data_IF_405765469279
#
_entry.id   IF_405765469279
#
_cell.length_a   1.000
_cell.length_b   1.000
_cell.length_c   1.000
_cell.angle_alpha   90.00
_cell.angle_beta   90.00
_cell.angle_gamma   90.00
#
_symmetry.space_group_name_H-M   'P 1'
#
loop_
_entity.id
_entity.type
_entity.pdbx_description
1 polymer ?
#
# COMPACT_ATOMS: atom_id res chain seq x y z
N UNK A 1 18.68 -46.10 49.81
CA UNK A 1 18.72 -46.79 48.24
C UNK A 1 18.75 -47.94 48.00
N UNK A 2 17.87 -48.98 47.89
CA UNK A 2 18.64 -50.58 48.18
C UNK A 2 18.69 -50.91 46.67
N UNK A 3 19.51 -52.18 46.60
CA UNK A 3 20.30 -52.56 45.56
C UNK A 3 19.12 -53.17 44.55
N UNK A 4 19.46 -53.67 43.22
CA UNK A 4 18.76 -54.01 41.98
C UNK A 4 18.01 -55.73 43.19
N UNK A 5 16.91 -55.51 41.98
CA UNK A 5 16.23 -56.96 41.82
C UNK A 5 16.53 -58.03 41.49
N UNK A 6 17.29 -59.53 41.76
CA UNK A 6 17.21 -60.19 41.23
C UNK A 6 15.86 -61.12 40.64
N UNK A 7 16.41 -62.12 38.76
CA UNK A 7 15.59 -62.21 37.95
C UNK A 7 14.71 -63.19 38.36
N UNK A 8 13.26 -62.97 38.24
CA UNK A 8 12.10 -64.40 38.31
C UNK A 8 12.05 -65.27 36.84
N UNK A 9 11.64 -66.24 37.46
CA UNK A 9 11.41 -67.34 36.16
C UNK A 9 10.64 -67.23 35.17
N UNK A 10 11.58 -68.08 34.00
CA UNK A 10 10.86 -67.96 32.73
C UNK A 10 9.20 -67.90 32.70
N UNK A 11 8.31 -67.51 32.18
CA UNK A 11 6.95 -68.21 31.81
C UNK A 11 6.87 -68.33 30.17
N UNK A 12 5.43 -69.20 30.23
CA UNK A 12 5.91 -70.31 28.95
C UNK A 12 5.56 -69.18 27.33
N UNK A 13 6.17 -69.99 26.53
CA UNK A 13 6.27 -69.48 25.29
C UNK A 13 5.02 -69.96 24.67
N UNK A 14 4.10 -68.63 24.59
CA UNK A 14 2.81 -68.19 23.50
C UNK A 14 3.17 -68.01 21.94
N UNK A 15 2.37 -69.02 21.38
CA UNK A 15 2.71 -69.30 20.21
C UNK A 15 2.74 -67.86 19.11
N UNK A 16 2.84 -67.45 17.99
CA UNK A 16 3.05 -66.41 17.35
C UNK A 16 1.93 -66.16 16.75
N UNK A 17 1.49 -64.90 16.62
CA UNK A 17 0.21 -64.33 16.47
C UNK A 17 -0.05 -64.59 14.54
N UNK A 18 -0.69 -65.05 14.05
CA UNK A 18 -0.66 -65.07 12.63
C UNK A 18 -0.89 -63.17 12.01
N UNK A 19 -0.07 -63.09 10.95
CA UNK A 19 0.26 -61.78 10.68
C UNK A 19 -1.60 -61.72 9.61
N UNK A 20 -2.23 -60.88 9.99
CA UNK A 20 -3.78 -60.79 9.76
C UNK A 20 -3.12 -59.35 8.65
N UNK A 21 -2.86 -59.64 7.19
CA UNK A 21 -3.11 -58.59 6.28
C UNK A 21 -4.15 -57.74 6.28
N UNK A 22 -3.75 -56.51 7.10
CA UNK A 22 -4.63 -55.01 7.00
C UNK A 22 -3.88 -54.11 6.56
N UNK A 23 -2.99 -54.06 5.64
CA UNK A 23 -2.34 -53.01 4.65
C UNK A 23 -2.97 -52.78 3.45
N UNK A 24 -3.59 -52.25 3.73
CA UNK A 24 -4.39 -51.68 2.25
C UNK A 24 -5.23 -50.30 2.63
N UNK A 25 -6.27 -50.27 3.12
CA UNK A 25 -7.40 -49.08 3.92
C UNK A 25 -6.60 -48.23 4.56
N UNK A 26 -6.31 -48.68 5.33
CA UNK A 26 -5.49 -47.44 5.77
C UNK A 26 -4.49 -46.84 6.07
N UNK A 27 -3.32 -47.10 4.71
CA UNK A 27 -2.58 -46.27 3.96
C UNK A 27 -2.93 -45.74 2.65
N UNK A 28 -4.43 -46.32 2.46
CA UNK A 28 -4.64 -45.81 1.16
C UNK A 28 -5.40 -44.54 1.69
N UNK A 29 -6.44 -44.05 2.73
CA UNK A 29 -6.65 -43.15 3.22
C UNK A 29 -5.90 -42.21 3.88
N UNK A 30 -4.72 -42.54 4.38
CA UNK A 30 -3.57 -41.59 4.89
C UNK A 30 -3.04 -40.94 3.75
N UNK A 31 -2.74 -41.92 2.38
CA UNK A 31 -2.22 -41.30 1.41
C UNK A 31 -3.37 -40.36 0.76
N UNK A 32 -4.38 -40.69 0.59
CA UNK A 32 -5.38 -39.76 -0.06
C UNK A 32 -5.41 -38.57 1.10
N UNK A 33 -5.31 -38.65 2.05
CA UNK A 33 -5.48 -37.16 2.83
C UNK A 33 -4.21 -36.61 2.48
N UNK A 34 -3.36 -37.13 2.54
CA UNK A 34 -1.70 -35.98 2.48
C UNK A 34 -1.98 -35.83 0.82
N UNK A 35 -2.51 -36.48 -0.15
CA UNK A 35 -2.47 -35.70 -1.41
C UNK A 35 -3.45 -34.38 -1.66
N UNK A 36 -4.39 -34.89 -0.87
CA UNK A 36 -5.58 -33.41 -0.66
C UNK A 36 -5.38 -32.63 0.25
N UNK A 37 -4.80 -32.82 1.09
CA UNK A 37 -3.96 -31.71 1.98
C UNK A 37 -2.75 -30.91 1.30
N UNK A 38 -2.23 -31.73 0.28
CA UNK A 38 -0.70 -31.05 -0.31
C UNK A 38 -1.11 -30.11 -1.35
N UNK A 39 -2.47 -31.11 -2.25
CA UNK A 39 -2.63 -30.44 -3.40
C UNK A 39 -3.63 -29.04 -2.86
N UNK A 40 -4.25 -29.31 -1.71
CA UNK A 40 -5.49 -28.05 -0.93
C UNK A 40 -4.10 -26.78 -1.01
N UNK A 41 -3.13 -27.07 -0.39
CA UNK A 41 -1.58 -26.51 0.15
C UNK A 41 -1.15 -26.10 -0.84
N UNK A 42 -1.07 -26.98 -1.96
CA UNK A 42 -0.24 -26.35 -3.21
C UNK A 42 -1.57 -25.35 -4.04
N UNK A 43 -2.34 -25.60 -4.16
CA UNK A 43 -3.94 -24.94 -4.59
C UNK A 43 -3.73 -23.42 -3.47
N UNK A 44 -4.38 -23.39 -2.93
CA UNK A 44 -3.56 -22.36 -1.93
C UNK A 44 -2.70 -21.22 -1.71
N UNK A 45 -1.48 -21.87 -1.89
CA UNK A 45 -0.03 -21.41 -2.39
C UNK A 45 0.35 -20.94 -3.63
N UNK A 46 -0.67 -21.51 -4.44
CA UNK A 46 -0.61 -21.08 -6.09
C UNK A 46 -1.37 -20.06 -6.61
N UNK A 47 -2.79 -20.00 -5.95
CA UNK A 47 -3.54 -18.99 -5.60
C UNK A 47 -3.08 -17.89 -5.15
N UNK A 48 -1.85 -18.33 -3.66
CA UNK A 48 -1.66 -16.94 -2.89
C UNK A 48 -0.51 -16.38 -4.01
N UNK A 49 0.28 -17.38 -4.37
CA UNK A 49 1.59 -16.36 -5.45
C UNK A 49 0.55 -15.60 -6.31
N UNK A 50 -0.50 -16.22 -7.27
CA UNK A 50 -0.90 -15.78 -8.18
C UNK A 50 -1.61 -14.26 -8.08
N UNK A 51 -2.03 -14.22 -6.93
CA UNK A 51 -2.76 -13.39 -6.25
C UNK A 51 -1.52 -12.41 -5.83
N UNK A 52 -0.39 -12.92 -5.50
CA UNK A 52 0.88 -11.79 -5.18
C UNK A 52 1.59 -11.33 -6.47
N UNK A 53 1.31 -12.38 -7.61
CA UNK A 53 2.26 -11.57 -8.49
C UNK A 53 1.66 -10.80 -9.50
N UNK A 54 0.68 -9.68 -9.77
CA UNK A 54 0.63 -8.93 -10.19
C UNK A 54 0.55 -7.61 -10.01
N UNK A 55 2.17 -7.36 -10.33
CA UNK A 55 2.85 -5.97 -10.16
C UNK A 55 2.76 -5.75 -11.84
N UNK A 56 2.24 -4.55 -12.51
CA UNK A 56 1.96 -3.38 -13.50
C UNK A 56 2.73 -2.95 -13.16
N UNK A 57 4.10 -2.69 -14.53
CA UNK A 57 5.39 -2.64 -14.59
C UNK A 57 5.32 -0.59 -14.16
N UNK A 58 6.56 -0.43 -13.10
CA UNK A 58 6.66 0.77 -12.50
C UNK A 58 7.01 2.17 -13.16
N UNK A 59 5.77 2.89 -14.20
CA UNK A 59 5.65 3.67 -14.91
C UNK A 59 6.62 4.83 -13.94
N UNK A 60 7.46 5.14 -14.63
CA UNK A 60 8.48 6.03 -14.27
C UNK A 60 7.14 8.11 -14.15
N UNK A 61 6.74 8.14 -13.17
CA UNK A 61 6.19 9.10 -13.06
C UNK A 61 7.03 10.47 -12.25
N UNK A 62 8.37 10.60 -12.58
CA UNK A 62 9.24 11.50 -12.38
C UNK A 62 8.57 12.81 -12.98
N UNK A 63 7.64 13.49 -13.31
CA UNK A 63 7.88 14.63 -13.77
C UNK A 63 7.82 15.73 -12.78
N UNK A 64 9.00 16.74 -13.34
CA UNK A 64 8.48 18.34 -12.50
C UNK A 64 8.16 19.11 -13.53
N UNK A 65 8.04 20.15 -12.26
CA UNK A 65 7.30 21.58 -13.66
C UNK A 65 8.32 22.10 -14.60
N UNK A 66 8.00 22.78 -15.87
CA UNK A 66 8.90 22.84 -16.48
C UNK A 66 9.63 24.44 -15.73
N UNK A 67 10.71 24.61 -16.19
CA UNK A 67 11.02 25.80 -15.42
C UNK A 67 10.25 26.72 -15.56
N UNK A 68 10.27 27.77 -14.17
CA UNK A 68 9.69 29.27 -14.76
C UNK A 68 8.05 28.99 -14.37
N UNK A 69 7.42 27.62 -14.00
CA UNK A 69 6.11 27.48 -13.47
C UNK A 69 6.38 27.20 -12.37
N UNK A 70 6.61 27.90 -11.42
CA UNK A 70 6.52 27.74 -9.69
C UNK A 70 5.79 26.29 -9.34
N UNK A 71 6.34 25.41 -8.91
CA UNK A 71 5.46 24.41 -7.73
C UNK A 71 4.97 25.87 -6.68
N UNK A 72 3.90 26.12 -6.29
CA UNK A 72 3.69 27.37 -5.56
C UNK A 72 3.94 27.14 -3.78
N UNK A 73 4.81 25.60 -3.71
CA UNK A 73 5.50 24.81 -2.46
C UNK A 73 6.87 25.29 -2.10
N UNK A 74 7.01 25.31 -1.00
CA UNK A 74 8.62 25.05 -0.73
C UNK A 74 9.45 24.05 -1.59
N UNK A 75 10.57 24.40 -2.45
CA UNK A 75 11.35 23.00 -3.05
C UNK A 75 12.47 22.48 -1.68
N UNK A 76 11.83 22.11 -1.08
CA UNK A 76 12.71 21.41 -0.29
C UNK A 76 12.18 20.01 0.28
N UNK A 77 13.09 18.81 0.61
CA UNK A 77 12.79 17.60 1.10
C UNK A 77 12.43 17.45 2.43
N UNK A 78 13.44 17.30 3.29
CA UNK A 78 13.41 16.49 4.91
C UNK A 78 13.23 18.06 5.95
N UNK A 79 13.71 19.11 5.04
CA UNK A 79 13.27 20.53 5.89
C UNK A 79 12.09 21.61 4.95
N UNK A 80 11.02 20.23 4.87
CA UNK A 80 9.87 21.65 3.92
C UNK A 80 9.18 22.22 4.80
N UNK A 81 8.63 23.22 5.38
CA UNK A 81 7.48 23.52 6.11
C UNK A 81 6.30 22.87 6.45
N UNK A 82 5.93 21.83 5.50
CA UNK A 82 4.92 20.91 6.08
C UNK A 82 5.72 20.00 6.45
N UNK A 83 6.41 19.48 6.93
CA UNK A 83 6.82 18.54 7.81
C UNK A 83 7.49 19.61 9.04
N UNK A 84 7.41 20.50 9.07
CA UNK A 84 8.06 21.29 10.37
C UNK A 84 7.55 20.63 11.73
N UNK A 85 8.11 20.60 13.04
CA UNK A 85 8.13 20.16 14.20
C UNK A 85 7.39 20.53 14.86
N UNK A 86 6.10 20.46 15.31
CA UNK A 86 5.43 19.17 15.82
C UNK A 86 4.86 18.52 14.47
N UNK A 87 4.40 19.44 13.46
CA UNK A 87 3.39 19.13 12.41
C UNK A 87 1.76 19.61 12.75
N UNK A 88 0.72 19.75 11.50
CA UNK A 88 -0.21 20.13 11.57
C UNK A 88 -0.93 18.40 11.15
N UNK A 89 -1.68 17.94 12.26
CA UNK A 89 -2.93 17.00 12.39
C UNK A 89 -3.95 17.40 11.26
N UNK A 90 -4.52 16.42 10.52
CA UNK A 90 -5.62 17.01 9.50
C UNK A 90 -7.17 16.40 10.83
N UNK A 91 -8.13 17.52 10.94
CA UNK A 91 -9.26 17.63 11.56
C UNK A 91 -10.25 16.22 11.37
N UNK A 92 -10.49 15.90 12.48
CA UNK A 92 -11.96 15.02 12.18
C UNK A 92 -12.84 15.34 10.82
N UNK A 93 -12.74 14.33 9.83
CA UNK A 93 -13.33 14.45 8.96
C UNK A 93 -14.57 13.80 8.79
N UNK A 94 -16.57 13.96 8.39
CA UNK A 94 -17.03 13.62 7.92
C UNK A 94 -17.29 13.73 6.89
N UNK A 95 -16.86 12.68 5.91
CA UNK A 95 -16.90 12.37 3.75
C UNK A 95 -18.50 11.77 4.06
N UNK A 96 -19.32 12.35 3.07
CA UNK A 96 -20.05 11.71 2.73
C UNK A 96 -19.93 11.23 1.52
N UNK A 97 -19.34 9.91 1.72
CA UNK A 97 -18.92 9.04 0.45
C UNK A 97 -20.02 8.56 -0.54
N UNK A 98 -19.82 8.99 -1.52
CA UNK A 98 -20.83 7.73 -2.40
C UNK A 98 -20.38 6.63 -2.47
N UNK A 99 -21.84 5.61 -2.76
CA UNK A 99 -21.91 4.08 -2.89
C UNK A 99 -20.80 3.59 -3.71
N UNK A 100 -19.84 3.09 -3.61
CA UNK A 100 -18.82 2.18 -4.37
C UNK A 100 -19.41 1.26 -5.60
N UNK A 101 -19.03 1.04 -7.11
CA UNK A 101 -19.48 0.52 -7.94
C UNK A 101 -18.12 0.77 -8.54
N UNK A 102 -17.86 -0.95 -9.86
CA UNK A 102 -17.17 -0.99 -10.53
C UNK A 102 -17.68 -0.21 -11.91
N UNK A 103 -18.65 0.23 -11.69
CA UNK A 103 -19.49 1.51 -12.81
C UNK A 103 -18.44 2.19 -12.95
N UNK A 104 -18.19 2.44 -14.08
CA UNK A 104 -17.46 4.32 -13.99
C UNK A 104 -17.78 5.30 -13.81
N UNK A 105 -18.77 5.69 -14.12
CA UNK A 105 -19.87 7.14 -13.30
C UNK A 105 -19.85 6.85 -11.63
N UNK A 106 -20.24 5.44 -11.43
CA UNK A 106 -20.34 5.73 -9.80
C UNK A 106 -18.81 5.34 -8.97
N UNK A 107 -17.87 4.86 -9.62
CA UNK A 107 -16.50 4.81 -9.47
C UNK A 107 -15.93 6.66 -9.02
N UNK A 108 -16.09 7.19 -9.92
CA UNK A 108 -16.13 8.40 -10.11
C UNK A 108 -17.06 9.54 -9.14
N UNK A 109 -17.81 9.25 -9.16
CA UNK A 109 -18.59 9.94 -7.75
C UNK A 109 -18.51 9.58 -6.92
N UNK A 110 -17.62 8.22 -6.31
CA UNK A 110 -17.21 8.14 -4.80
C UNK A 110 -15.66 8.54 -5.03
N UNK A 111 -14.76 8.50 -6.00
CA UNK A 111 -13.72 8.99 -5.63
C UNK A 111 -13.31 10.61 -5.99
N UNK A 112 -14.68 10.98 -6.78
CA UNK A 112 -15.05 12.94 -6.98
C UNK A 112 -15.89 12.96 -5.07
N UNK A 113 -16.13 12.29 -4.85
CA UNK A 113 -16.57 12.72 -3.14
C UNK A 113 -15.55 12.80 -2.12
N UNK A 114 -14.44 11.24 -2.02
CA UNK A 114 -13.49 11.20 -1.32
C UNK A 114 -12.28 12.45 -2.02
N UNK A 115 -12.14 12.88 -3.08
CA UNK A 115 -11.75 14.07 -3.53
C UNK A 115 -11.71 15.53 -2.42
N UNK A 116 -13.03 15.90 -2.98
CA UNK A 116 -13.32 16.73 -1.71
C UNK A 116 -13.31 16.78 -0.61
N UNK A 117 -13.58 15.79 0.56
CA UNK A 117 -13.31 15.64 1.69
C UNK A 117 -11.83 15.10 1.89
N UNK A 118 -10.59 15.06 1.11
CA UNK A 118 -9.25 14.87 1.13
C UNK A 118 -9.11 16.53 0.94
N UNK A 119 -9.75 17.38 -0.34
CA UNK A 119 -9.35 18.94 0.13
C UNK A 119 -9.52 19.64 1.31
N UNK A 120 -10.88 19.09 1.88
CA UNK A 120 -10.94 20.03 3.08
C UNK A 120 -10.75 19.51 4.29
N UNK A 121 -9.86 17.92 4.29
CA UNK A 121 -8.89 17.72 5.41
C UNK A 121 -7.31 18.60 5.37
N UNK A 122 -6.67 18.49 4.08
CA UNK A 122 -5.16 18.94 4.04
C UNK A 122 -5.51 20.80 3.69
N UNK A 123 -6.57 21.06 3.54
CA UNK A 123 -6.51 22.42 2.70
C UNK A 123 -5.89 23.58 4.27
N UNK A 124 -6.70 23.29 5.52
CA UNK A 124 -6.06 24.18 6.84
C UNK A 124 -5.18 23.48 7.18
N UNK A 125 -4.33 22.60 6.70
CA UNK A 125 -2.81 21.98 7.39
C UNK A 125 -1.94 23.14 6.11
N UNK A 126 -1.64 22.59 4.95
CA UNK A 126 -1.12 23.76 3.42
C UNK A 126 -1.34 25.22 4.03
N UNK A 127 -2.33 25.58 4.39
CA UNK A 127 -2.71 27.66 4.76
C UNK A 127 -2.14 27.59 6.43
N UNK A 128 -1.67 26.34 7.51
CA UNK A 128 -1.31 26.51 8.41
C UNK A 128 0.42 27.04 8.17
N UNK A 129 1.23 25.90 7.19
CA UNK A 129 2.30 26.08 6.75
C UNK A 129 2.42 27.14 5.60
N UNK A 130 1.47 27.73 5.32
CA UNK A 130 2.12 28.96 4.66
C UNK A 130 1.59 28.14 2.92
N UNK A 131 1.45 27.24 2.58
CA UNK A 131 1.29 26.57 1.35
C UNK A 131 0.05 26.55 1.00
N UNK A 132 0.28 27.10 -0.93
CA UNK A 132 -1.01 27.26 -1.44
C UNK A 132 -2.00 25.90 -1.83
N UNK A 133 -2.87 26.09 -1.73
CA UNK A 133 -3.96 24.76 -2.26
C UNK A 133 -4.70 24.93 -3.36
N UNK A 134 -4.51 24.18 -4.70
CA UNK A 134 -5.18 23.49 -5.51
C UNK A 134 -5.77 22.52 -6.00
N UNK A 135 -6.82 21.80 -5.82
CA UNK A 135 -7.51 20.64 -5.79
C UNK A 135 -6.67 20.10 -7.46
N UNK A 136 -6.53 18.90 -7.19
CA UNK A 136 -6.22 17.87 -8.51
C UNK A 136 -7.44 17.62 -9.48
N UNK A 137 -6.93 17.64 -10.49
CA UNK A 137 -8.21 16.73 -11.47
C UNK A 137 -8.16 15.10 -11.19
N UNK A 138 -9.45 14.59 -11.39
CA UNK A 138 -9.85 13.21 -11.49
C UNK A 138 -10.37 12.44 -12.69
N UNK A 139 -9.29 11.40 -13.11
CA UNK A 139 -9.80 10.37 -14.16
C UNK A 139 -10.04 8.96 -14.05
N UNK A 140 -11.14 8.73 -13.87
CA UNK A 140 -11.85 7.62 -13.91
C UNK A 140 -12.51 6.75 -14.94
N UNK A 141 -11.52 5.83 -14.99
CA UNK A 141 -11.54 4.84 -16.53
C UNK A 141 -12.03 3.26 -16.16
N UNK A 142 -12.84 2.40 -17.23
CA UNK A 142 -12.94 1.19 -16.91
C UNK A 142 -11.41 0.26 -16.60
N UNK A 143 -10.22 0.86 -17.70
CA UNK A 143 -9.44 0.34 -17.97
C UNK A 143 -7.72 1.11 -18.45
N UNK A 144 -7.05 0.80 -18.27
CA UNK A 144 -5.90 1.90 -18.81
C UNK A 144 -5.49 1.98 -20.55
N UNK A 145 -6.73 1.28 -21.54
CA UNK A 145 -6.57 1.43 -22.83
C UNK A 145 -6.98 2.68 -23.32
N UNK A 146 -6.32 2.97 -24.21
CA UNK A 146 -6.58 4.73 -24.60
C UNK A 146 -6.44 5.97 -23.74
N UNK A 147 -5.54 5.68 -22.62
CA UNK A 147 -5.20 6.68 -21.87
C UNK A 147 -3.80 7.26 -22.25
N UNK A 148 -3.88 8.65 -22.56
CA UNK A 148 -2.26 9.31 -22.85
C UNK A 148 -2.14 10.11 -22.07
N UNK A 149 -1.11 10.33 -21.01
CA UNK A 149 -0.88 11.54 -20.15
C UNK A 149 0.58 11.90 -20.51
N UNK A 150 0.80 13.13 -19.71
CA UNK A 150 2.16 13.65 -19.87
C UNK A 150 3.49 12.47 -18.99
N UNK A 151 2.87 11.81 -17.83
CA UNK A 151 3.77 11.59 -17.09
C UNK A 151 3.85 9.72 -18.04
N UNK A 152 2.84 9.22 -18.45
CA UNK A 152 3.29 7.65 -18.79
C UNK A 152 3.17 7.53 -20.38
N UNK A 153 3.28 9.04 -21.50
CA UNK A 153 3.07 8.84 -22.61
C UNK A 153 1.33 8.47 -22.98
N UNK A 154 1.96 7.25 -23.81
CA UNK A 154 1.10 6.33 -24.41
C UNK A 154 0.91 4.84 -23.56
N UNK A 155 1.78 4.61 -23.05
CA UNK A 155 1.66 3.11 -22.31
C UNK A 155 0.57 2.97 -21.52
N UNK A 156 0.46 1.98 -21.59
CA UNK A 156 -0.98 1.24 -20.65
C UNK A 156 -0.57 0.35 -19.56
N UNK A 157 0.51 0.38 -19.93
CA UNK A 157 1.04 -0.02 -18.65
C UNK A 157 1.12 0.74 -17.34
N UNK A 158 0.48 1.05 -16.44
CA UNK A 158 0.15 1.69 -15.23
C UNK A 158 -0.79 1.39 -13.99
N UNK A 159 -0.61 1.45 -12.50
CA UNK A 159 -1.14 1.26 -11.81
C UNK A 159 -2.16 2.56 -11.64
N UNK A 160 -3.04 3.10 -10.51
CA UNK A 160 -3.41 4.08 -10.27
C UNK A 160 -2.13 5.13 -10.07
N UNK A 161 -2.06 6.68 -10.30
CA UNK A 161 -1.33 7.36 -10.07
C UNK A 161 -1.31 8.81 -10.23
N UNK A 162 -0.61 9.74 -9.59
CA UNK A 162 -0.56 11.24 -9.55
C UNK A 162 0.05 11.56 -10.83
N UNK A 163 0.07 12.63 -11.56
CA UNK A 163 0.67 13.31 -12.50
C UNK A 163 0.63 14.29 -11.86
N UNK A 164 2.14 15.01 -11.85
CA UNK A 164 2.46 16.36 -11.35
C UNK A 164 2.96 17.12 -11.90
N UNK A 165 2.73 16.83 -13.93
CA UNK A 165 2.02 17.69 -15.18
C UNK A 165 1.36 18.52 -15.33
N UNK A 166 -0.06 17.54 -15.01
CA UNK A 166 -0.92 18.40 -15.13
C UNK A 166 -1.79 18.02 -14.06
N UNK A 167 -1.56 17.91 -13.03
CA UNK A 167 -1.85 17.91 -11.63
C UNK A 167 -3.25 16.45 -11.23
N UNK A 168 -2.97 16.05 -12.01
CA UNK A 168 -4.54 14.63 -12.16
C UNK A 168 -4.02 13.49 -11.85
N UNK A 169 -5.00 12.83 -10.79
CA UNK A 169 -5.05 11.53 -10.21
C UNK A 169 -6.19 11.02 -11.38
N UNK A 170 -5.21 9.79 -11.54
CA UNK A 170 -5.34 8.53 -13.02
C UNK A 170 -5.97 7.35 -11.47
N UNK A 171 -7.27 6.78 -12.20
CA UNK A 171 -7.97 5.88 -11.24
C UNK A 171 -8.72 4.91 -12.13
N UNK A 172 -7.70 3.96 -13.14
CA UNK A 172 -8.61 2.82 -14.05
C UNK A 172 -8.92 1.83 -12.95
N UNK A 173 -10.00 1.53 -13.28
CA UNK A 173 -10.66 0.74 -12.39
C UNK A 173 -10.36 -0.82 -12.20
N UNK A 174 -9.54 -1.24 -13.78
CA UNK A 174 -8.99 -2.30 -13.66
C UNK A 174 -7.75 -2.50 -13.13
N UNK A 175 -7.15 -1.94 -12.35
CA UNK A 175 -5.77 -1.51 -11.46
C UNK A 175 -6.21 -1.58 -10.09
N UNK A 176 -7.17 -1.65 -9.71
CA UNK A 176 -7.81 -2.15 -8.27
C UNK A 176 -7.99 -3.21 -7.69
N UNK A 177 -7.53 -4.10 -8.39
CA UNK A 177 -8.08 -5.56 -7.94
C UNK A 177 -9.30 -5.35 -7.31
N UNK A 178 -10.57 -5.73 -8.53
CA UNK A 178 -11.78 -5.69 -7.86
C UNK A 178 -12.45 -6.82 -7.56
N UNK A 179 -11.72 -8.19 -8.53
CA UNK A 179 -11.82 -9.04 -8.29
C UNK A 179 -11.36 -10.15 -6.60
N UNK A 180 -10.23 -8.94 -6.27
CA UNK A 180 -9.83 -9.53 -4.82
C UNK A 180 -10.47 -8.77 -3.68
N UNK A 181 -10.64 -7.45 -3.70
CA UNK A 181 -11.87 -6.62 -2.80
C UNK A 181 -12.87 -6.57 -2.91
N UNK A 182 -13.66 -7.09 -4.07
CA UNK A 182 -14.93 -6.62 -4.34
C UNK A 182 -15.90 -5.75 -3.54
N UNK A 183 -16.28 -5.59 -2.59
CA UNK A 183 -17.29 -4.27 -1.58
C UNK A 183 -16.35 -3.59 -0.81
N UNK A 184 -15.07 -3.67 0.02
CA UNK A 184 -13.90 -3.44 0.20
C UNK A 184 -13.49 -1.96 -0.21
N UNK A 185 -14.79 -1.29 -0.74
CA UNK A 185 -14.34 0.05 -0.79
C UNK A 185 -13.44 0.79 -0.14
N UNK A 186 -13.30 0.58 1.19
CA UNK A 186 -11.72 0.76 2.28
C UNK A 186 -10.28 1.36 1.32
N UNK A 187 -10.56 -0.27 0.44
CA UNK A 187 -9.22 -0.10 0.33
C UNK A 187 -9.01 0.48 -0.93
N UNK A 188 -10.00 0.50 -1.90
CA UNK A 188 -9.94 1.55 -3.50
C UNK A 188 -9.45 2.87 -2.67
N UNK A 189 -10.19 3.73 -1.62
CA UNK A 189 -10.40 4.59 -0.66
C UNK A 189 -8.54 4.95 -0.43
N UNK A 190 -7.98 4.02 0.35
CA UNK A 190 -6.73 3.82 0.21
C UNK A 190 -5.51 3.86 -0.63
N UNK A 191 -6.14 3.48 -2.40
CA UNK A 191 -5.11 3.74 -2.74
C UNK A 191 -5.06 5.27 -3.73
N UNK A 192 -6.41 5.71 -3.34
CA UNK A 192 -6.82 7.16 -3.62
C UNK A 192 -6.49 8.43 -2.92
N UNK A 193 -6.04 7.96 -1.33
CA UNK A 193 -5.91 8.75 -0.57
C UNK A 193 -4.05 8.61 -0.90
N UNK A 194 -3.46 7.54 -1.07
CA UNK A 194 -2.38 8.00 -1.49
C UNK A 194 -1.52 8.58 -2.48
N UNK A 195 -2.42 8.53 -3.72
CA UNK A 195 -2.40 9.34 -4.95
C UNK A 195 -2.32 10.86 -4.61
N UNK A 196 -3.52 11.10 -3.74
CA UNK A 196 -3.72 12.55 -3.18
C UNK A 196 -2.59 12.89 -1.92
N UNK A 197 -1.48 11.80 -1.56
CA UNK A 197 -0.35 12.04 -0.46
C UNK A 197 0.05 12.98 -1.63
N UNK A 198 0.35 12.10 -2.88
CA UNK A 198 1.48 12.66 -3.66
C UNK A 198 0.92 14.23 -4.46
N UNK A 199 -0.07 14.32 -4.51
CA UNK A 199 -0.14 15.55 -4.91
C UNK A 199 -0.28 16.44 -3.73
N UNK A 200 -0.29 16.38 -2.13
CA UNK A 200 0.21 17.17 -1.33
C UNK A 200 1.68 17.52 -1.37
N UNK A 201 2.37 16.41 -1.50
CA UNK A 201 4.27 16.53 -2.00
C UNK A 201 4.07 17.40 -2.89
N UNK A 202 3.16 17.01 -3.88
CA UNK A 202 3.15 18.30 -5.47
C UNK A 202 3.32 19.90 -5.31
N UNK A 203 2.14 19.73 -3.99
CA UNK A 203 1.93 21.34 -3.39
C UNK A 203 2.64 22.02 -2.76
N UNK A 204 3.13 21.11 -1.82
CA UNK A 204 4.44 21.56 -0.89
C UNK A 204 5.75 21.96 -1.20
N UNK A 205 6.08 21.32 -2.71
CA UNK A 205 6.97 21.08 -3.18
C UNK A 205 8.25 20.47 -2.74
N UNK A 206 8.02 19.09 -2.12
CA UNK A 206 8.15 17.86 -1.93
C UNK A 206 8.92 16.93 -2.90
N UNK A 207 7.72 16.84 -4.00
CA UNK A 207 7.82 15.99 -4.93
C UNK A 207 9.11 16.43 -6.37
N UNK A 208 8.41 17.62 -6.23
CA UNK A 208 9.18 18.33 -6.79
C UNK A 208 11.25 18.46 -6.90
N UNK A 209 11.14 18.66 -5.58
CA UNK A 209 12.46 18.37 -4.59
C UNK A 209 13.42 17.59 -5.02
N UNK A 210 12.64 15.98 -4.68
CA UNK A 210 12.78 14.68 -4.37
C UNK A 210 13.32 14.55 -5.87
N UNK A 211 12.41 14.88 -7.11
CA UNK A 211 12.42 14.18 -8.28
C UNK A 211 13.58 14.86 -9.32
N UNK A 212 13.88 15.88 -8.74
CA UNK A 212 15.31 17.21 -9.11
C UNK A 212 16.40 16.25 -8.56
N UNK A 213 16.10 15.35 -7.62
CA UNK A 213 17.62 15.10 -6.58
C UNK A 213 17.95 13.70 -7.11
N UNK A 214 17.07 12.90 -7.88
CA UNK A 214 16.55 11.31 -8.42
C UNK A 214 17.45 11.69 -9.50
N UNK A 215 16.85 12.66 -10.30
CA UNK A 215 17.23 13.03 -12.03
C UNK A 215 19.03 13.30 -11.60
N UNK A 216 19.19 14.06 -10.94
CA UNK A 216 20.83 14.18 -10.81
C UNK A 216 21.52 13.07 -10.07
N UNK A 217 21.12 12.24 -9.18
CA UNK A 217 21.76 10.79 -9.04
C UNK A 217 21.82 9.77 -9.90
N UNK A 218 20.84 9.86 -11.05
CA UNK A 218 20.24 8.76 -11.51
C UNK A 218 18.88 7.79 -11.06
N UNK A 219 18.37 8.02 -12.11
CA UNK A 219 16.91 7.21 -11.50
C UNK A 219 17.04 5.89 -10.84
N UNK A 220 18.06 5.62 -11.76
CA UNK A 220 17.87 4.09 -10.94
C UNK A 220 19.09 3.09 -10.59
N UNK A 221 19.83 4.70 -10.04
CA UNK A 221 21.04 4.46 -8.95
C UNK A 221 20.15 3.68 -7.05
N UNK A 222 21.38 3.30 -6.56
CA UNK A 222 21.47 3.03 -5.18
C UNK A 222 20.35 4.26 -4.61
N UNK A 223 21.22 5.62 -4.80
CA UNK A 223 20.32 6.95 -4.31
C UNK A 223 19.24 7.17 -4.39
N UNK A 224 19.14 6.99 -5.73
CA UNK A 224 17.65 7.47 -6.74
C UNK A 224 16.59 6.46 -6.54
N UNK A 225 16.89 5.28 -6.05
CA UNK A 225 15.74 4.34 -5.86
C UNK A 225 15.62 4.61 -4.10
N UNK A 226 16.53 5.13 -3.64
CA UNK A 226 15.95 5.55 -1.85
C UNK A 226 15.54 6.76 -1.80
N UNK A 227 15.51 7.41 -2.34
CA UNK A 227 14.34 8.76 -2.81
C UNK A 227 13.33 8.40 -3.42
N UNK A 228 13.39 7.10 -4.27
CA UNK A 228 11.83 7.16 -4.33
C UNK A 228 10.98 6.50 -3.66
N UNK A 229 11.90 5.37 -2.49
CA UNK A 229 11.01 4.85 -1.28
C UNK A 229 10.51 6.22 -0.43
N UNK A 230 11.23 6.99 -0.32
CA UNK A 230 11.10 8.11 0.58
C UNK A 230 10.00 8.91 0.14
N UNK A 231 9.74 9.00 -0.90
CA UNK A 231 8.59 9.13 -2.04
C UNK A 231 7.15 8.65 -1.60
N UNK A 232 7.63 7.40 -2.10
CA UNK A 232 6.09 6.40 -1.77
C UNK A 232 5.67 6.09 -0.55
N UNK A 233 7.05 6.33 0.43
CA UNK A 233 6.01 6.08 1.85
C UNK A 233 5.80 7.23 2.45
N UNK A 234 6.40 7.87 2.18
CA UNK A 234 5.48 9.52 2.42
C UNK A 234 4.09 9.27 2.34
N UNK A 235 3.79 9.11 1.08
CA UNK A 235 2.55 9.35 0.06
C UNK A 235 1.41 8.18 1.17
N UNK A 236 2.06 6.87 1.34
CA UNK A 236 1.78 5.88 2.48
C UNK A 236 1.23 6.37 3.99
N UNK A 237 2.18 7.40 4.42
CA UNK A 237 1.94 7.98 5.90
C UNK A 237 0.91 9.12 5.76
N UNK A 238 0.82 9.61 4.93
CA UNK A 238 -0.59 10.38 4.47
C UNK A 238 -2.01 9.95 4.18
N UNK A 239 -1.64 9.24 3.61
CA UNK A 239 -3.21 7.75 3.38
C UNK A 239 -3.34 7.52 4.84
N UNK A 240 -2.35 6.78 5.82
CA UNK A 240 -2.89 6.92 6.82
C UNK A 240 -3.45 7.92 8.01
N UNK A 241 -2.79 9.19 7.29
CA UNK A 241 -3.14 10.56 8.07
C UNK A 241 -4.45 10.50 7.68
N UNK A 242 -5.01 10.30 6.42
CA UNK A 242 -6.41 10.84 6.19
C UNK A 242 -7.10 9.59 6.25
N UNK A 243 -6.76 8.54 7.00
CA UNK A 243 -7.66 7.11 7.51
C UNK A 243 -7.81 8.06 8.85
N UNK A 244 -6.89 8.49 9.74
CA UNK A 244 -7.54 8.20 11.06
C UNK A 244 -8.38 9.55 11.01
N UNK A 245 -8.47 10.89 9.85
CA UNK A 245 -8.96 12.04 10.16
C UNK A 245 -10.40 11.25 9.87
N UNK A 246 -10.61 10.34 8.62
CA UNK A 246 -12.51 10.33 8.13
C UNK A 246 -12.37 9.19 9.27
N UNK A 247 -11.78 8.25 9.65
CA UNK A 247 -11.98 7.34 11.13
C UNK A 247 -12.78 8.62 12.31
N UNK A 248 -12.30 9.24 12.54
CA UNK A 248 -12.22 10.41 13.91
C UNK A 248 -13.28 11.22 13.42
N UNK A 249 -13.95 11.14 12.51
CA UNK A 249 -15.26 11.79 11.70
C UNK A 249 -16.40 10.96 11.50
N UNK A 250 -15.93 9.43 12.04
CA UNK A 250 -16.98 8.86 11.75
C UNK A 250 -17.68 8.39 10.54
N UNK A 251 -16.85 8.63 9.65
CA UNK A 251 -16.80 8.23 8.11
C UNK A 251 -16.09 7.20 7.63
N UNK A 252 -15.10 6.69 8.33
CA UNK A 252 -15.09 5.28 8.44
C UNK A 252 -14.83 4.42 9.61
N UNK A 253 -15.63 3.21 9.85
CA UNK A 253 -15.47 2.16 11.03
C UNK A 253 -14.50 1.80 11.41
N UNK A 254 -14.39 1.20 12.56
CA UNK A 254 -12.47 0.72 13.08
C UNK A 254 -11.94 -0.35 12.33
N UNK A 255 -12.89 -1.14 12.00
CA UNK A 255 -13.12 -2.77 10.99
C UNK A 255 -12.40 -1.74 10.05
N UNK A 256 -13.06 -0.92 8.99
CA UNK A 256 -12.66 -0.27 7.88
C UNK A 256 -11.28 0.37 8.20
N UNK A 257 -10.91 0.91 8.86
CA UNK A 257 -9.60 0.89 9.25
C UNK A 257 -8.68 0.53 9.13
N UNK A 258 -8.93 -1.03 10.51
CA UNK A 258 -8.11 -2.06 9.99
C UNK A 258 -8.12 -2.58 8.91
N UNK A 259 -9.02 -2.78 8.00
CA UNK A 259 -8.99 -3.41 6.67
C UNK A 259 -7.52 -2.59 5.86
N UNK A 260 -8.35 -1.43 5.62
CA UNK A 260 -6.84 -0.54 5.56
C UNK A 260 -5.67 -1.01 5.70
N UNK A 261 -5.50 -0.81 6.97
CA UNK A 261 -3.92 -1.11 7.83
C UNK A 261 -3.42 -2.50 7.40
N UNK A 262 -4.38 -3.08 6.85
CA UNK A 262 -3.74 -4.92 6.89
C UNK A 262 -3.30 -5.28 5.65
N UNK A 263 -3.88 -4.32 4.62
CA UNK A 263 -4.50 -4.14 3.31
C UNK A 263 -2.70 -3.06 2.77
N UNK A 264 -2.21 -1.91 3.72
CA UNK A 264 -1.13 -1.28 3.19
C UNK A 264 0.22 -2.32 3.57
N UNK A 265 0.46 -3.32 4.71
CA UNK A 265 0.93 -4.31 5.12
C UNK A 265 1.60 -5.42 3.52
N UNK A 266 0.56 -5.10 2.72
CA UNK A 266 0.61 -5.89 1.67
C UNK A 266 0.91 -5.47 0.66
N UNK A 267 0.94 -3.92 0.51
CA UNK A 267 1.62 -3.33 -0.42
C UNK A 267 3.26 -2.85 -0.76
N UNK A 268 3.51 -2.83 -1.97
CA UNK A 268 5.65 -2.61 -1.53
C UNK A 268 5.95 -3.24 -2.33
N UNK A 269 7.51 -3.54 -2.11
CA UNK A 269 8.43 -4.66 -3.43
C UNK A 269 8.56 -5.83 -3.31
N UNK A 270 7.74 -6.64 -3.47
CA UNK A 270 8.14 -7.70 -3.47
C UNK A 270 9.60 -8.28 -3.76
N UNK A 271 9.92 -9.38 -3.43
CA UNK A 271 11.31 -10.16 -3.60
C UNK A 271 11.52 -10.07 -5.15
N UNK A 272 12.81 -9.23 -5.93
CA UNK A 272 13.07 -9.58 -6.91
C UNK A 272 12.51 -8.11 -7.58
N UNK A 273 11.19 -7.27 -7.16
CA UNK A 273 11.34 -5.85 -7.53
C UNK A 273 12.28 -4.78 -7.83
N UNK A 274 11.98 -3.92 -8.55
CA UNK A 274 12.69 -2.89 -8.75
C UNK A 274 12.63 -1.93 -7.13
N UNK A 275 13.94 -1.76 -6.33
CA UNK A 275 13.35 -1.37 -5.00
C UNK A 275 13.19 0.30 -4.64
N UNK A 276 11.57 0.43 -5.52
CA UNK A 276 10.82 1.77 -5.65
C UNK A 276 10.28 2.33 -4.87
N UNK A 277 9.29 1.28 -4.14
CA UNK A 277 8.29 1.95 -3.30
C UNK A 277 8.59 1.29 -1.58
N UNK A 278 9.81 0.76 -1.32
CA UNK A 278 10.00 0.17 -0.23
C UNK A 278 9.29 -1.40 0.25
N UNK A 279 9.57 -1.99 1.25
CA UNK A 279 9.05 -3.69 1.27
C UNK A 279 7.97 -3.17 1.90
N UNK A 280 7.26 -4.07 1.67
CA UNK A 280 5.27 -3.93 2.30
C UNK A 280 5.82 -3.98 3.81
N UNK A 281 6.41 -4.10 5.08
CA UNK A 281 6.84 -4.18 6.16
C UNK A 281 6.70 -2.34 5.86
N UNK A 282 7.64 -2.03 5.45
CA UNK A 282 8.16 0.03 5.46
C UNK A 282 6.52 0.34 5.27
N UNK A 283 5.66 -0.10 4.06
CA UNK A 283 4.77 0.61 3.35
C UNK A 283 3.37 0.52 4.73
N UNK A 284 3.45 -0.61 5.60
CA UNK A 284 2.33 -0.41 6.92
C UNK A 284 2.20 0.24 7.52
N UNK A 285 4.19 0.27 8.09
CA UNK A 285 4.70 0.99 9.10
C UNK A 285 4.12 2.00 8.96
N UNK A 286 5.01 2.88 7.79
CA UNK A 286 4.70 4.52 7.54
C UNK A 286 3.10 4.93 7.42
N UNK A 287 2.22 4.19 6.86
CA UNK A 287 0.82 3.96 7.23
C UNK A 287 0.37 4.05 8.25
N UNK A 288 0.83 3.16 9.46
CA UNK A 288 0.54 2.86 10.64
C UNK A 288 0.95 4.17 11.41
N UNK A 289 2.18 4.83 10.70
CA UNK A 289 2.15 5.94 11.59
C UNK A 289 1.71 7.18 11.38
N UNK A 290 1.23 7.37 9.93
CA UNK A 290 0.24 8.10 9.66
C UNK A 290 -1.09 8.72 10.23
N UNK A 291 -1.72 6.87 10.61
CA UNK A 291 -2.48 6.58 11.07
C UNK A 291 -2.75 7.03 12.91
N UNK A 292 -1.61 6.16 13.45
CA UNK A 292 -1.62 6.55 14.72
C UNK A 292 -0.90 8.11 15.25
N UNK A 293 -0.51 8.41 14.34
CA UNK A 293 0.02 9.97 14.96
C UNK A 293 -0.85 11.33 14.03
N UNK A 294 -1.21 10.93 13.07
CA UNK A 294 -1.87 11.94 12.48
C UNK A 294 -1.42 13.58 12.59
N UNK A 295 -0.23 13.64 11.96
CA UNK A 295 0.36 14.64 11.75
C UNK A 295 1.41 14.32 10.88
N UNK A 296 2.05 15.73 10.28
CA UNK A 296 2.77 15.68 9.12
C UNK A 296 4.28 15.10 9.38
N UNK A 297 4.55 16.11 10.55
CA UNK A 297 6.25 15.50 11.17
C UNK A 297 6.71 14.46 11.28
N UNK A 298 6.05 13.64 11.49
CA UNK A 298 6.39 11.81 12.10
C UNK A 298 6.31 11.60 10.75
N UNK A 299 5.68 12.27 9.50
CA UNK A 299 5.63 11.68 7.74
C UNK A 299 7.02 11.86 7.17
N UNK A 300 7.87 12.65 7.74
CA UNK A 300 9.42 13.08 7.52
C UNK A 300 10.32 11.77 6.84
N UNK A 301 10.26 11.05 6.26
CA UNK A 301 10.62 9.68 5.40
C UNK A 301 11.81 10.32 5.03
N UNK A 302 12.36 11.48 4.80
CA UNK A 302 13.42 11.91 4.25
C UNK A 302 14.70 12.72 4.87
N UNK A 303 14.20 12.31 6.24
CA UNK A 303 15.15 12.41 7.42
C UNK A 303 15.24 10.99 8.19
N UNK A 304 14.23 9.81 7.85
CA UNK A 304 14.26 8.78 8.37
C UNK A 304 15.87 8.12 7.87
N UNK A 305 16.50 6.94 8.91
CA UNK A 305 17.21 6.58 8.40
C UNK A 305 16.91 5.24 7.98
N UNK A 306 18.33 5.16 6.39
CA UNK A 306 17.58 4.12 5.50
C UNK A 306 17.01 2.75 5.56
N UNK A 307 17.56 2.47 6.88
CA UNK A 307 16.86 0.90 7.46
C UNK A 307 15.40 1.10 7.15
N UNK A 308 14.64 2.10 7.70
CA UNK A 308 13.14 2.46 7.79
C UNK A 308 12.54 2.89 6.63
N UNK A 309 13.25 3.15 5.52
CA UNK A 309 12.95 3.00 3.85
C UNK A 309 13.23 2.12 3.38
N UNK A 310 14.08 1.19 3.54
CA UNK A 310 14.45 0.34 2.39
C UNK A 310 13.64 -0.46 2.14
#
# INVERSE_FOLDING_TARGET
>A
MPPPRPYGPAGPRSAPPRKRGGGGFGAVVVVVLLIVTSGLIRFAVRTGFDAASHTGEHGNYSYSPPPGKDSAGVPETGANPLLADPGSPLNPARCPYTPWSTQVDAARAFFESAAACLADAWKPVLERAKLSFTPPKLVVTATTSGITTPCSGSSSNFAAFYCGADQTIYMPISQLQTDMFHDHWEIYLSVFAHEYGHHIQALSGILGAANKQRRQTGLYSDEGLDLSRRIELQANCFDGMYFASSAGGKSLTPVQAQSARKDAYGRGDSAGDMRSHGTAEHAGDWWSTGFDKNATAPCNTFIAPSGQVS
#
